data_IF_989355833903
#
_entry.id   IF_989355833903
#
_cell.length_a   1.000
_cell.length_b   1.000
_cell.length_c   1.000
_cell.angle_alpha   90.00
_cell.angle_beta   90.00
_cell.angle_gamma   90.00
#
_symmetry.space_group_name_H-M   'P 1'
#
loop_
_entity.id
_entity.type
_entity.pdbx_description
1 polymer ?
#
# COMPACT_ATOMS: atom_id res chain seq x y z
N UNK A 1 11.10 16.42 -4.80
CA UNK A 1 10.07 15.80 -4.34
C UNK A 1 9.97 14.20 -3.91
N UNK A 2 9.98 14.02 -2.47
CA UNK A 2 9.43 12.76 -2.33
C UNK A 2 8.13 11.83 -2.68
N UNK A 3 8.07 10.78 -4.24
CA UNK A 3 7.40 10.52 -4.98
C UNK A 3 7.32 8.75 -4.36
N UNK A 4 5.94 8.49 -4.46
CA UNK A 4 5.78 6.89 -4.53
C UNK A 4 4.39 6.65 -5.51
N UNK A 5 4.38 5.34 -6.13
CA UNK A 5 3.34 4.99 -6.57
C UNK A 5 2.22 4.16 -6.05
N UNK A 6 0.86 4.11 -5.90
CA UNK A 6 0.08 3.52 -4.82
C UNK A 6 -1.25 3.36 -5.59
N UNK A 7 -1.71 2.41 -5.16
CA UNK A 7 -3.43 1.84 -4.87
C UNK A 7 -4.00 2.52 -3.94
N UNK A 8 -4.99 3.51 -3.64
CA UNK A 8 -5.65 4.04 -3.27
C UNK A 8 -6.47 3.12 -2.74
N UNK A 9 -7.17 3.26 -1.78
CA UNK A 9 -8.20 2.78 -0.97
C UNK A 9 -9.80 2.76 -0.75
N UNK A 10 -10.41 1.49 -0.95
CA UNK A 10 -12.22 2.16 -1.25
C UNK A 10 -12.50 2.23 0.79
N UNK A 11 -13.31 3.23 0.77
CA UNK A 11 -13.90 3.63 1.84
C UNK A 11 -14.15 2.43 2.77
N UNK A 12 -15.15 1.66 2.46
CA UNK A 12 -15.10 0.36 3.43
C UNK A 12 -14.24 -0.38 3.38
N UNK A 13 -13.10 -0.82 3.05
CA UNK A 13 -11.61 -1.18 3.23
C UNK A 13 -10.94 -0.26 4.17
N UNK A 14 -10.80 0.70 4.14
CA UNK A 14 -10.45 2.06 5.26
C UNK A 14 -11.58 1.96 6.12
N UNK A 15 -12.33 1.62 6.45
CA UNK A 15 -13.31 0.96 7.78
C UNK A 15 -12.52 0.07 8.41
N UNK A 16 -12.36 -0.94 7.25
CA UNK A 16 -12.06 -2.59 8.31
C UNK A 16 -10.69 -2.04 8.75
N UNK A 17 -9.88 -1.77 8.01
CA UNK A 17 -8.09 -1.33 8.60
C UNK A 17 -8.14 -0.40 9.76
N UNK A 18 -9.41 0.61 10.12
CA UNK A 18 -9.24 1.12 10.82
C UNK A 18 -9.44 0.67 12.27
N UNK A 19 -11.12 -0.14 11.92
CA UNK A 19 -10.62 -0.67 12.71
C UNK A 19 -9.88 -1.89 13.61
N UNK A 20 -9.25 -2.71 12.52
CA UNK A 20 -8.25 -3.12 12.91
C UNK A 20 -7.08 -2.86 13.93
N UNK A 21 -6.83 -1.42 13.51
CA UNK A 21 -5.84 -0.49 14.03
C UNK A 21 -6.25 -0.43 15.69
N UNK A 22 -7.44 0.35 15.43
CA UNK A 22 -8.36 0.15 16.96
C UNK A 22 -8.16 -1.08 18.02
N UNK A 23 -8.23 -2.28 17.45
CA UNK A 23 -8.28 -2.95 18.07
C UNK A 23 -6.47 -3.67 18.40
N UNK A 24 -5.99 -2.85 17.83
CA UNK A 24 -4.31 -3.59 17.74
C UNK A 24 -4.08 -2.25 19.04
N UNK A 25 -4.16 -1.12 18.99
CA UNK A 25 -3.51 -0.18 19.86
C UNK A 25 -3.53 -0.40 21.36
N UNK A 26 -4.81 -1.08 21.99
CA UNK A 26 -4.94 -1.14 22.81
C UNK A 26 -3.60 -2.59 23.60
N UNK A 27 -3.68 -3.42 22.62
CA UNK A 27 -3.06 -4.64 22.61
C UNK A 27 -1.07 -4.33 22.59
N UNK A 28 -0.65 -3.34 22.13
CA UNK A 28 0.58 -3.08 21.84
C UNK A 28 1.13 -2.42 23.15
N UNK A 29 2.50 -2.25 23.42
CA UNK A 29 3.64 -1.32 24.01
C UNK A 29 3.48 0.00 23.90
N UNK A 30 3.61 -0.09 22.77
CA UNK A 30 4.12 1.36 22.00
C UNK A 30 3.97 0.86 20.08
N UNK A 31 3.62 2.50 19.75
CA UNK A 31 3.87 2.22 18.35
C UNK A 31 3.38 3.75 17.34
N UNK A 32 3.49 3.67 16.17
CA UNK A 32 2.63 4.42 15.35
C UNK A 32 1.98 4.15 14.14
N UNK A 33 0.56 4.36 14.55
CA UNK A 33 -0.41 3.95 13.95
C UNK A 33 -0.61 4.84 12.59
N UNK A 34 -0.84 4.14 11.02
CA UNK A 34 -1.36 5.09 10.16
C UNK A 34 -2.68 5.79 10.28
N UNK A 35 -2.49 7.14 9.78
CA UNK A 35 -4.29 7.95 10.10
C UNK A 35 -4.51 6.98 8.50
N UNK A 36 -5.69 7.37 8.79
CA UNK A 36 -7.05 6.67 7.76
C UNK A 36 -6.62 7.45 6.08
N UNK A 37 -6.63 8.63 5.95
CA UNK A 37 -5.96 9.19 4.95
C UNK A 37 -4.65 9.07 4.72
N UNK A 38 -3.72 8.08 5.25
CA UNK A 38 -1.95 7.98 5.01
C UNK A 38 -2.60 6.17 4.26
N UNK A 39 -3.51 5.81 4.11
CA UNK A 39 -3.79 4.31 4.25
C UNK A 39 -3.59 3.94 2.60
N UNK A 40 -2.77 3.48 2.20
CA UNK A 40 -2.78 2.57 1.00
C UNK A 40 -1.71 1.54 0.21
N UNK A 41 -1.73 0.93 -0.85
CA UNK A 41 -0.63 -0.34 -0.86
C UNK A 41 0.26 0.42 -1.82
N UNK A 42 1.20 0.53 -1.42
CA UNK A 42 2.63 0.92 -2.52
C UNK A 42 2.91 -0.12 -3.49
N UNK A 43 3.21 0.29 -4.41
CA UNK A 43 3.76 -0.31 -5.51
C UNK A 43 5.69 -0.16 -5.85
N UNK A 44 5.79 1.05 -5.28
CA UNK A 44 7.08 1.03 -5.99
C UNK A 44 7.14 3.10 -5.27
N UNK A 45 8.38 2.86 -4.52
CA UNK A 45 8.75 3.79 -3.68
C UNK A 45 9.90 4.58 -4.90
N UNK A 46 9.36 5.78 -4.71
CA UNK A 46 11.08 6.62 -6.07
C UNK A 46 12.07 7.58 -5.63
N UNK A 47 11.74 7.39 -4.11
CA UNK A 47 12.33 8.58 -3.51
C UNK A 47 12.18 10.18 -3.68
N UNK A 48 13.62 10.47 -3.50
CA UNK A 48 13.35 12.64 -4.20
C UNK A 48 13.50 11.88 -5.55
N UNK A 49 12.52 12.54 -6.37
CA UNK A 49 12.62 12.61 -7.94
C UNK A 49 11.85 13.65 -8.37
N UNK A 50 12.16 13.95 -9.67
CA UNK A 50 11.13 14.92 -10.42
C UNK A 50 9.90 14.60 -10.59
N UNK A 51 9.00 14.89 -10.77
CA UNK A 51 7.51 15.00 -11.22
C UNK A 51 7.29 14.23 -12.83
N UNK A 52 8.01 15.29 -13.27
CA UNK A 52 7.76 15.15 -15.26
C UNK A 52 7.94 13.60 -15.35
N UNK A 53 9.69 12.94 -15.00
CA UNK A 53 9.45 12.16 -15.59
C UNK A 53 8.47 11.07 -15.07
N UNK A 54 8.06 10.88 -13.27
CA UNK A 54 7.50 10.17 -13.19
C UNK A 54 5.91 9.80 -13.57
N UNK A 55 5.35 11.36 -14.16
CA UNK A 55 4.39 10.63 -14.62
C UNK A 55 4.38 10.34 -15.91
N UNK A 56 5.76 10.69 -16.75
CA UNK A 56 5.55 9.99 -17.82
C UNK A 56 5.83 8.30 -17.50
N UNK A 57 6.29 8.05 -16.49
CA UNK A 57 6.43 6.54 -16.35
C UNK A 57 4.98 6.05 -16.29
N UNK A 58 4.24 6.50 -15.45
CA UNK A 58 3.11 6.24 -14.69
C UNK A 58 2.04 6.22 -15.75
N UNK A 59 1.71 7.18 -17.15
CA UNK A 59 0.94 7.42 -18.30
C UNK A 59 1.69 6.13 -19.33
N UNK A 60 2.32 5.33 -18.91
CA UNK A 60 2.53 3.78 -20.00
C UNK A 60 1.86 2.66 -19.33
N UNK A 61 1.72 3.12 -18.07
CA UNK A 61 0.95 1.43 -17.33
C UNK A 61 -0.51 1.60 -17.92
N UNK A 62 -0.78 0.38 -18.24
CA UNK A 62 -2.06 -0.01 -18.62
C UNK A 62 -2.60 -1.62 -18.46
N UNK A 63 -3.69 -1.79 -18.62
CA UNK A 63 -4.61 -3.34 -17.92
C UNK A 63 -5.64 -2.84 -17.20
N UNK A 64 -6.48 -4.46 -17.03
CA UNK A 64 -7.69 -4.10 -17.14
C UNK A 64 -8.02 -4.13 -15.45
N UNK A 65 -9.03 -3.10 -14.88
CA UNK A 65 -9.13 -3.19 -13.57
C UNK A 65 -9.53 -4.81 -13.32
N UNK A 66 -9.29 -4.68 -11.60
CA UNK A 66 -9.53 -5.78 -10.87
C UNK A 66 -10.25 -5.70 -9.66
N UNK A 67 -10.24 -6.92 -9.11
CA UNK A 67 -10.86 -7.21 -8.07
C UNK A 67 -9.51 -7.32 -6.85
N UNK A 68 -9.79 -6.83 -5.93
CA UNK A 68 -8.52 -6.74 -4.94
C UNK A 68 -8.88 -7.25 -3.88
N UNK A 69 -8.61 -8.29 -2.84
CA UNK A 69 -9.05 -9.06 -1.69
C UNK A 69 -8.18 -8.41 -0.48
N UNK A 70 -8.20 -7.77 0.56
CA UNK A 70 -7.40 -7.65 1.18
C UNK A 70 -7.49 -8.53 2.91
N UNK A 71 -6.50 -9.17 3.14
CA UNK A 71 -7.08 -10.00 4.16
C UNK A 71 -6.09 -10.52 4.68
N UNK A 72 -5.93 -10.91 6.07
CA UNK A 72 -4.37 -11.40 6.75
C UNK A 72 -3.67 -10.69 7.44
N UNK A 73 -2.82 -10.59 8.33
CA UNK A 73 -2.40 -9.75 8.74
C UNK A 73 -0.68 -10.29 9.47
N UNK A 74 0.13 -9.40 9.32
CA UNK A 74 1.52 -9.94 9.76
C UNK A 74 2.61 -8.38 9.96
N UNK A 75 3.77 -9.15 10.11
CA UNK A 75 4.80 -8.28 10.71
C UNK A 75 6.29 -8.45 10.13
N UNK A 76 7.07 -6.99 10.05
CA UNK A 76 8.11 -7.36 9.52
C UNK A 76 9.09 -6.56 10.33
N UNK A 77 9.57 -7.60 11.09
CA UNK A 77 10.53 -7.14 12.36
C UNK A 77 11.77 -6.22 12.17
N UNK A 78 12.23 -5.42 13.19
CA UNK A 78 12.54 -4.11 12.91
C UNK A 78 13.57 -3.66 13.88
N UNK A 79 14.77 -3.41 13.89
CA UNK A 79 15.31 -2.55 14.91
C UNK A 79 14.36 -1.68 15.84
N UNK A 80 14.32 -1.43 17.20
CA UNK A 80 13.08 -0.22 17.45
C UNK A 80 11.65 -0.45 17.03
N UNK A 81 11.76 -1.69 16.98
CA UNK A 81 10.10 -1.93 16.75
C UNK A 81 9.39 -2.49 15.27
N UNK A 82 8.38 -3.19 15.20
CA UNK A 82 8.02 -3.94 13.95
C UNK A 82 7.40 -2.79 13.06
N UNK A 83 7.19 -2.92 11.89
CA UNK A 83 5.99 -3.14 10.91
C UNK A 83 5.07 -4.06 10.71
N UNK A 84 3.78 -3.28 11.38
CA UNK A 84 2.52 -4.28 10.77
C UNK A 84 1.33 -4.19 9.96
N UNK A 85 1.22 -4.62 9.26
CA UNK A 85 0.46 -4.51 7.87
C UNK A 85 -1.08 -5.67 7.83
N UNK A 86 -1.92 -5.35 7.15
CA UNK A 86 -2.10 -6.35 6.44
C UNK A 86 -2.21 -6.66 5.33
N UNK A 87 -2.16 -7.66 5.17
CA UNK A 87 -1.61 -8.40 3.51
C UNK A 87 -3.06 -8.84 2.50
N UNK A 88 -2.38 -8.91 1.84
CA UNK A 88 -3.45 -8.90 -0.02
C UNK A 88 -3.45 -10.08 -0.32
N UNK A 89 -4.51 -11.31 -1.06
CA UNK A 89 -4.77 -12.04 -1.09
C UNK A 89 -4.17 -12.72 -2.42
N UNK A 90 -3.21 -13.14 -2.61
CA UNK A 90 -2.49 -13.64 -4.26
C UNK A 90 -3.64 -13.14 -5.22
N UNK A 91 -2.99 -12.53 -6.13
CA UNK A 91 -4.03 -11.91 -7.15
C UNK A 91 -2.90 -11.58 -8.23
N UNK A 92 -3.02 -12.55 -9.22
CA UNK A 92 -1.95 -12.55 -10.70
C UNK A 92 -2.02 -10.70 -11.45
N UNK A 93 -3.31 -10.22 -11.48
CA UNK A 93 -3.43 -9.09 -12.28
C UNK A 93 -2.81 -7.75 -11.09
N UNK A 94 -2.75 -7.91 -9.88
CA UNK A 94 -1.84 -7.37 -9.04
C UNK A 94 0.04 -7.42 -9.48
N UNK A 95 0.20 -8.53 -9.54
CA UNK A 95 1.56 -8.85 -9.46
C UNK A 95 2.05 -8.62 -10.84
N UNK A 96 1.13 -8.56 -12.46
CA UNK A 96 1.29 -7.91 -13.68
C UNK A 96 1.61 -6.53 -13.24
N UNK A 97 0.26 -6.03 -12.66
CA UNK A 97 0.70 -4.46 -12.63
C UNK A 97 1.97 -3.79 -11.88
N UNK A 98 2.25 -4.46 -10.76
CA UNK A 98 3.67 -4.36 -9.72
C UNK A 98 4.80 -4.58 -10.72
N UNK A 99 4.85 -5.55 -11.58
CA UNK A 99 5.59 -6.19 -12.89
C UNK A 99 5.93 -4.56 -13.66
N UNK A 100 4.43 -4.21 -14.07
CA UNK A 100 4.48 -2.82 -15.04
C UNK A 100 5.38 -1.78 -14.17
N UNK A 101 4.80 -1.64 -13.56
CA UNK A 101 5.15 -0.26 -12.54
C UNK A 101 7.03 -0.35 -12.88
N UNK A 102 7.69 -1.92 -11.83
CA UNK A 102 8.84 -2.36 -11.91
C UNK A 102 9.74 -1.42 -13.55
N UNK A 103 8.89 -2.23 -14.18
CA UNK A 103 9.85 -1.93 -15.84
C UNK A 103 9.15 -0.50 -16.44
N UNK A 104 8.25 0.42 -16.33
CA UNK A 104 7.92 1.69 -16.72
C UNK A 104 8.96 2.84 -15.92
N UNK A 105 9.02 2.75 -14.54
CA UNK A 105 9.64 3.42 -13.68
C UNK A 105 11.11 3.06 -14.02
N UNK A 106 12.15 2.01 -14.30
CA UNK A 106 13.23 1.78 -14.42
C UNK A 106 13.88 2.34 -15.85
N UNK A 107 12.84 2.00 -16.98
CA UNK A 107 13.00 2.71 -17.98
C UNK A 107 13.16 4.12 -17.99
N UNK A 108 12.79 5.05 -17.10
CA UNK A 108 12.85 6.38 -16.80
C UNK A 108 13.88 6.63 -15.93
N UNK A 109 14.83 5.85 -15.60
CA UNK A 109 15.84 5.82 -15.11
C UNK A 109 15.75 5.76 -13.03
N UNK A 110 14.66 5.41 -12.72
CA UNK A 110 14.37 5.43 -11.56
C UNK A 110 14.89 4.03 -11.23
N UNK A 111 15.92 4.61 -9.45
CA UNK A 111 16.20 3.16 -9.01
C UNK A 111 15.53 2.85 -8.28
N UNK A 112 14.36 1.51 -8.50
CA UNK A 112 14.03 0.68 -7.69
C UNK A 112 14.60 -0.13 -6.63
N UNK A 113 13.29 -0.81 -5.50
CA UNK A 113 14.08 -1.88 -4.78
C UNK A 113 13.83 -2.96 -5.72
N UNK A 114 14.84 -4.14 -5.46
CA UNK A 114 14.91 -5.14 -6.18
C UNK A 114 14.47 -6.02 -5.72
N UNK A 115 13.88 -5.83 -4.69
CA UNK A 115 13.50 -6.67 -3.49
C UNK A 115 11.93 -7.18 -4.69
N UNK A 116 10.95 -8.77 -4.49
CA UNK A 116 10.24 -9.17 -5.09
C UNK A 116 9.20 -8.63 -4.18
N UNK A 117 8.42 -7.77 -5.32
CA UNK A 117 7.27 -7.02 -4.70
C UNK A 117 6.54 -8.01 -3.78
N UNK A 118 5.90 -7.94 -2.91
CA UNK A 118 4.99 -8.40 -1.30
C UNK A 118 3.90 -7.40 -1.10
N UNK A 119 2.82 -7.65 -1.41
CA UNK A 119 1.67 -6.80 -1.24
C UNK A 119 1.37 -6.49 0.29
N UNK A 120 1.34 -5.48 0.91
CA UNK A 120 1.16 -5.40 2.41
C UNK A 120 0.57 -3.79 2.35
N UNK A 121 -0.40 -3.63 3.65
CA UNK A 121 -0.72 -2.34 3.71
C UNK A 121 -0.29 -1.93 5.05
N UNK A 122 0.33 -1.19 5.11
CA UNK A 122 1.00 -0.55 6.74
C UNK A 122 0.02 -0.06 7.62
N UNK A 123 -0.02 -0.79 8.96
CA UNK A 123 -1.20 -0.28 9.82
C UNK A 123 -0.38 0.41 10.82
N UNK A 124 0.85 0.16 11.30
CA UNK A 124 2.00 0.52 12.18
C UNK A 124 3.43 0.23 11.71
N UNK A 125 4.22 1.69 12.43
CA UNK A 125 5.76 1.43 12.35
C UNK A 125 5.78 1.36 13.82
N UNK A 126 6.99 0.85 13.99
CA UNK A 126 7.92 1.12 15.23
C UNK A 126 7.12 0.54 16.67
N UNK A 127 6.18 -0.39 16.26
CA UNK A 127 5.07 -0.96 16.97
C UNK A 127 5.85 -1.56 17.73
N UNK A 128 5.88 -2.03 19.36
CA UNK A 128 5.92 -2.76 20.21
C UNK A 128 5.35 -3.62 20.37
N UNK A 129 5.62 -4.62 20.57
CA UNK A 129 4.60 -5.80 20.57
C UNK A 129 4.40 -6.24 21.71
N UNK A 130 3.77 -6.94 23.00
CA UNK A 130 4.12 -7.63 24.04
C UNK A 130 4.86 -9.15 23.94
N UNK A 131 5.31 -9.63 24.83
CA UNK A 131 5.94 -10.78 24.62
C UNK A 131 4.76 -11.85 24.55
N UNK A 132 4.74 -13.05 23.83
CA UNK A 132 3.94 -13.66 23.36
C UNK A 132 2.53 -13.52 23.21
N UNK A 133 2.32 -11.87 22.20
CA UNK A 133 1.37 -11.40 21.52
C UNK A 133 1.39 -12.82 20.05
N UNK A 134 0.21 -13.45 20.49
CA UNK A 134 -0.50 -14.09 18.99
C UNK A 134 -0.96 -13.42 17.77
N UNK A 135 0.41 -13.18 17.17
CA UNK A 135 0.05 -12.59 15.51
C UNK A 135 -0.89 -13.29 15.00
N UNK A 136 -0.93 -15.17 14.70
CA UNK A 136 -1.68 -15.94 13.78
C UNK A 136 -3.17 -15.94 14.62
N UNK A 137 -3.06 -16.13 16.04
CA UNK A 137 -4.39 -15.82 16.62
C UNK A 137 -5.29 -14.54 15.81
N UNK A 138 -4.69 -13.44 16.32
CA UNK A 138 -5.06 -12.07 15.92
C UNK A 138 -5.36 -12.34 14.41
N UNK A 139 -4.72 -12.42 13.67
CA UNK A 139 -4.85 -12.76 12.38
C UNK A 139 -6.09 -13.21 11.79
N UNK A 140 -6.51 -14.19 12.41
CA UNK A 140 -7.93 -15.36 12.29
C UNK A 140 -9.27 -14.28 12.49
N UNK A 141 -9.14 -13.14 13.63
CA UNK A 141 -9.96 -12.61 14.20
C UNK A 141 -10.37 -11.65 12.83
N UNK A 142 -9.52 -11.48 12.02
CA UNK A 142 -10.08 -9.84 11.18
C UNK A 142 -10.83 -10.23 9.98
N UNK A 143 -11.36 -9.80 9.87
CA UNK A 143 -12.40 -9.76 8.41
C UNK A 143 -11.70 -9.53 7.05
N UNK A 144 -12.11 -10.22 5.98
CA UNK A 144 -11.46 -9.48 4.88
C UNK A 144 -12.29 -8.62 4.15
N UNK A 145 -11.91 -8.06 3.46
CA UNK A 145 -12.53 -6.84 2.46
C UNK A 145 -11.75 -6.97 1.32
N UNK A 146 -12.80 -6.69 0.05
CA UNK A 146 -12.38 -6.67 -1.12
C UNK A 146 -13.20 -5.10 -1.88
N UNK A 147 -12.13 -4.92 -2.73
CA UNK A 147 -12.64 -3.37 -3.87
C UNK A 147 -12.69 -3.62 -5.17
N UNK A 148 -12.37 -2.63 -6.34
CA UNK A 148 -12.12 -2.98 -7.55
C UNK A 148 -11.04 -2.42 -7.40
N UNK A 149 -9.88 -2.43 -8.08
CA UNK A 149 -8.85 -1.24 -8.44
C UNK A 149 -9.02 -0.54 -9.55
N UNK A 150 -9.35 0.58 -10.09
CA UNK A 150 -9.47 1.06 -11.29
C UNK A 150 -8.16 2.12 -11.58
N UNK A 151 -7.74 2.46 -10.86
CA UNK A 151 -6.20 3.39 -11.12
C UNK A 151 -5.08 2.96 -10.56
N UNK A 152 -4.31 3.40 -10.96
CA UNK A 152 -2.90 3.60 -10.44
C UNK A 152 -2.10 5.20 -10.25
N UNK A 153 -2.15 5.93 -8.57
CA UNK A 153 -1.54 7.12 -8.32
C UNK A 153 -0.56 6.98 -8.21
N UNK A 154 0.45 8.26 -8.43
CA UNK A 154 1.42 8.89 -8.11
C UNK A 154 1.45 9.51 -6.36
N UNK A 155 2.41 9.36 -6.32
CA UNK A 155 2.11 10.29 -4.43
C UNK A 155 2.99 11.32 -4.13
N UNK A 156 3.13 12.80 -3.51
CA UNK A 156 4.13 13.17 -2.72
C UNK A 156 3.65 12.78 -1.59
N UNK A 157 5.01 12.65 -1.03
CA UNK A 157 5.11 12.21 0.46
C UNK A 157 5.65 13.62 1.16
N UNK A 158 5.46 13.88 1.92
CA UNK A 158 5.96 15.41 2.61
C UNK A 158 5.24 15.59 4.06
N UNK A 159 5.81 16.09 4.88
CA UNK A 159 5.19 16.85 6.40
C UNK A 159 4.71 18.38 6.24
N UNK A 160 3.48 18.14 6.33
CA UNK A 160 2.86 19.78 6.06
C UNK A 160 2.44 19.76 7.88
N UNK A 161 2.97 21.04 8.74
CA UNK A 161 2.94 21.26 10.36
C UNK A 161 3.27 19.99 11.19
N UNK A 162 4.03 19.49 10.20
CA UNK A 162 4.98 17.99 11.49
C UNK A 162 3.88 16.59 10.84
N UNK A 163 2.91 16.74 10.69
CA UNK A 163 2.03 15.96 9.87
C UNK A 163 2.04 14.97 8.58
N UNK A 164 2.92 14.03 8.52
CA UNK A 164 2.47 13.34 7.55
C UNK A 164 2.07 13.26 6.44
N UNK A 165 1.84 14.25 5.22
CA UNK A 165 0.49 14.05 4.70
C UNK A 165 0.92 13.50 3.03
N UNK A 166 0.45 12.89 2.53
CA UNK A 166 0.26 11.66 1.25
C UNK A 166 -0.80 12.93 0.25
N UNK A 167 -0.24 13.37 -1.22
CA UNK A 167 -0.92 14.31 -2.24
C UNK A 167 -0.79 13.34 -3.12
N UNK A 168 -1.94 13.55 -4.19
CA UNK A 168 -2.29 12.52 -5.10
C UNK A 168 -1.47 13.68 -6.37
N UNK A 169 -0.22 13.32 -7.18
CA UNK A 169 0.00 13.79 -7.64
C UNK A 169 -0.65 13.75 -9.42
N UNK A 170 -0.76 12.88 -9.29
CA UNK A 170 -1.19 12.20 -11.26
C UNK A 170 -1.84 11.02 -11.34
N UNK A 171 -2.68 10.58 -11.51
CA UNK A 171 -3.25 8.74 -11.63
C UNK A 171 -3.33 8.70 -12.93
N UNK A 172 -3.73 7.04 -13.09
CA UNK A 172 -3.48 6.92 -14.51
C UNK A 172 -4.87 5.46 -14.35
N UNK A 173 -6.10 5.80 -15.19
CA UNK A 173 -7.05 4.48 -14.95
C UNK A 173 -6.53 3.03 -15.63
N UNK A 174 -7.21 2.21 -15.19
CA UNK A 174 -7.23 1.03 -15.41
C UNK A 174 -8.80 0.37 -16.64
N UNK A 175 -8.63 -0.17 -17.83
CA UNK A 175 -9.73 -0.74 -17.93
C UNK A 175 -10.74 -1.18 -17.42
N UNK A 176 -11.93 -0.70 -17.60
CA UNK A 176 -13.15 -2.22 -17.32
C UNK A 176 -12.89 -3.15 -18.09
N UNK A 177 -13.18 -4.32 -17.31
CA UNK A 177 -12.56 -5.33 -18.35
C UNK A 177 -14.44 -5.67 -18.82
N UNK A 178 -14.45 -4.97 -20.59
CA UNK A 178 -15.85 -5.56 -21.06
C UNK A 178 -15.82 -7.36 -21.03
N UNK A 179 -16.82 -7.05 -20.35
CA UNK A 179 -17.74 -8.52 -20.34
C UNK A 179 -17.52 -9.17 -21.74
N UNK A 180 -16.99 -10.18 -22.11
CA UNK A 180 -17.38 -10.76 -23.21
C UNK A 180 -18.86 -11.05 -23.48
N UNK A 181 -19.73 -10.04 -24.26
CA UNK A 181 -20.63 -10.83 -24.18
C UNK A 181 -20.70 -12.05 -25.35
#
# INVERSE_FOLDING_TARGET
MRLFVAILLSEPVKDMLMQTIRQLQPAVLDGRFSHRENLHLTLAFLGESSLKPAQQALHQLSGPSFAMTVEGFGRFRRDGGDILWAGVRKNPDLSALAGQVQQAFSQKGFLLEKRPFAAHLTLGRQVLLPEGFNLKAFSKTLPASSMQVERVSLMKSERINGRLTYTEMDFVGLNKNREQK
#
